data_IF_617172661082
#
_entry.id   IF_617172661082
#
_cell.length_a   1.000
_cell.length_b   1.000
_cell.length_c   1.000
_cell.angle_alpha   90.00
_cell.angle_beta   90.00
_cell.angle_gamma   90.00
#
_symmetry.space_group_name_H-M   'P 1'
#
loop_
_entity.id
_entity.type
_entity.pdbx_description
1 polymer ?
#
# COMPACT_ATOMS: atom_id res chain seq x y z
N UNK A 1 -78.83 -6.21 22.12
CA UNK A 1 -78.50 -7.23 21.19
C UNK A 1 -77.53 -6.38 20.59
N UNK A 2 -75.90 -6.68 20.51
CA UNK A 2 -75.84 -7.45 19.56
C UNK A 2 -75.07 -6.70 17.75
N UNK A 3 -73.79 -6.53 18.03
CA UNK A 3 -72.87 -7.31 17.56
C UNK A 3 -70.93 -6.51 17.69
N UNK A 4 -70.13 -6.64 17.89
CA UNK A 4 -68.46 -6.86 17.63
C UNK A 4 -68.36 -6.19 16.16
N UNK A 5 -67.68 -5.28 16.52
CA UNK A 5 -66.64 -4.99 15.59
C UNK A 5 -65.16 -5.16 16.05
N UNK A 6 -64.34 -6.03 15.74
CA UNK A 6 -62.65 -6.45 15.86
C UNK A 6 -62.46 -5.32 15.13
N UNK A 7 -61.37 -4.58 14.94
CA UNK A 7 -60.48 -4.37 14.37
C UNK A 7 -59.05 -4.41 14.74
N UNK A 8 -58.10 -5.15 14.31
CA UNK A 8 -57.17 -6.43 14.94
C UNK A 8 -55.61 -5.32 14.62
N UNK A 9 -55.40 -5.07 15.36
CA UNK A 9 -53.93 -3.92 14.96
C UNK A 9 -53.09 -4.50 13.95
N UNK A 10 -52.46 -4.26 12.91
CA UNK A 10 -51.40 -4.66 11.60
C UNK A 10 -50.10 -4.52 13.12
N UNK A 11 -49.37 -5.37 13.54
CA UNK A 11 -48.31 -5.52 13.86
C UNK A 11 -47.45 -5.55 12.14
N UNK A 12 -47.45 -4.79 11.69
CA UNK A 12 -46.31 -4.88 11.13
C UNK A 12 -44.67 -4.98 11.43
N UNK A 13 -44.26 -6.12 11.04
CA UNK A 13 -43.05 -6.41 11.83
C UNK A 13 -42.23 -6.00 10.74
N UNK A 14 -41.24 -4.95 11.30
CA UNK A 14 -39.86 -4.31 10.25
C UNK A 14 -39.37 -5.60 10.60
N UNK A 15 -39.02 -6.25 8.75
CA UNK A 15 -38.42 -6.96 8.31
C UNK A 15 -36.75 -6.17 8.44
N UNK A 16 -36.01 -6.51 9.55
CA UNK A 16 -34.31 -5.56 9.19
C UNK A 16 -33.86 -6.42 8.29
N UNK A 17 -34.16 -5.70 6.98
CA UNK A 17 -33.03 -6.10 6.09
C UNK A 17 -31.45 -5.53 6.24
N UNK A 18 -30.55 -6.33 5.93
CA UNK A 18 -29.05 -6.11 6.41
C UNK A 18 -29.12 -4.84 4.91
N UNK A 19 -28.60 -3.59 5.37
CA UNK A 19 -28.46 -2.80 4.22
C UNK A 19 -27.49 -3.02 3.50
N UNK A 20 -27.77 -3.51 2.16
CA UNK A 20 -26.33 -3.69 1.53
C UNK A 20 -25.25 -2.69 1.76
N UNK A 21 -24.03 -3.03 2.23
CA UNK A 21 -23.05 -2.71 2.53
C UNK A 21 -22.41 -1.77 1.38
N UNK A 22 -22.84 -0.76 0.81
CA UNK A 22 -23.07 -0.07 -0.81
C UNK A 22 -20.63 -0.36 -1.02
N UNK A 23 -20.56 -0.50 -1.27
CA UNK A 23 -19.21 -0.96 -2.00
C UNK A 23 -18.25 0.47 -2.33
N UNK A 24 -17.41 1.35 -1.41
CA UNK A 24 -16.90 2.02 -1.30
C UNK A 24 -16.46 2.72 -2.62
N UNK A 25 -17.16 4.31 -3.28
CA UNK A 25 -16.58 4.88 -4.39
C UNK A 25 -15.19 5.27 -4.52
N UNK A 26 -14.70 4.58 -5.48
CA UNK A 26 -12.73 5.29 -5.76
C UNK A 26 -12.81 6.58 -6.57
N UNK A 27 -12.37 7.74 -6.29
CA UNK A 27 -11.54 8.88 -6.98
C UNK A 27 -10.07 9.34 -6.31
N UNK A 28 -9.79 10.21 -7.06
CA UNK A 28 -8.62 10.95 -7.48
C UNK A 28 -8.73 13.00 -6.96
N UNK A 29 -10.41 12.78 -7.81
CA UNK A 29 -10.43 14.34 -8.16
C UNK A 29 -10.26 15.25 -6.58
N UNK A 30 -10.40 14.82 -5.76
CA UNK A 30 -10.47 15.85 -4.35
C UNK A 30 -8.87 15.08 -3.80
N UNK A 31 -8.28 14.77 -4.32
CA UNK A 31 -6.94 14.34 -3.76
C UNK A 31 -5.83 15.17 -4.35
N UNK A 32 -4.52 15.76 -3.41
CA UNK A 32 -3.57 16.31 -4.11
C UNK A 32 -3.24 15.06 -4.63
N UNK A 33 -2.10 15.09 -6.04
CA UNK A 33 -1.28 14.70 -6.75
C UNK A 33 -0.34 13.92 -5.70
N UNK A 34 0.43 14.63 -4.24
CA UNK A 34 1.15 14.27 -3.08
C UNK A 34 1.05 13.33 -2.80
N UNK A 35 -0.49 12.88 -2.34
CA UNK A 35 -1.40 12.42 -1.43
C UNK A 35 -1.30 11.07 -2.43
N UNK A 36 -1.64 10.99 -3.70
CA UNK A 36 -1.78 9.75 -4.51
C UNK A 36 -1.74 8.90 -3.93
N UNK A 37 0.17 8.53 -3.92
CA UNK A 37 0.39 7.20 -3.00
C UNK A 37 -0.20 6.39 -2.14
N UNK A 38 -0.23 7.82 -1.20
CA UNK A 38 -0.95 6.84 0.11
C UNK A 38 -2.77 6.54 -0.58
N UNK A 39 -3.22 7.24 -1.43
CA UNK A 39 -4.20 7.33 -1.77
C UNK A 39 -4.39 5.07 -2.35
N UNK A 40 -3.38 5.01 -3.53
CA UNK A 40 -3.53 3.84 -3.80
C UNK A 40 -2.89 2.87 -3.00
N UNK A 41 -2.07 3.31 -1.81
CA UNK A 41 -2.33 2.02 -1.08
C UNK A 41 -3.76 1.81 0.20
N UNK A 42 -4.76 2.92 -0.43
CA UNK A 42 -5.56 2.27 0.60
C UNK A 42 -6.87 1.49 -0.62
N UNK A 43 -6.67 1.85 -1.58
CA UNK A 43 -7.19 1.00 -2.76
C UNK A 43 -6.59 -0.52 -2.62
N UNK A 44 -5.17 -0.80 -2.31
CA UNK A 44 -4.51 -2.17 -2.21
C UNK A 44 -5.37 -2.89 -0.82
N UNK A 45 -5.10 -1.92 0.05
CA UNK A 45 -5.95 -2.28 1.15
C UNK A 45 -7.65 -2.64 0.92
N UNK A 46 -8.36 -2.15 0.11
CA UNK A 46 -9.69 -2.53 -0.22
C UNK A 46 -9.27 -3.66 -1.27
N UNK A 47 -8.81 -4.04 -2.66
CA UNK A 47 -8.45 -5.00 -2.94
C UNK A 47 -8.15 -6.05 -2.28
N UNK A 48 -7.15 -6.18 -1.65
CA UNK A 48 -6.46 -7.38 -0.51
C UNK A 48 -7.24 -7.60 0.36
N UNK A 49 -8.40 -7.05 1.46
CA UNK A 49 -9.59 -7.55 2.32
C UNK A 49 -10.57 -7.95 1.32
N UNK A 50 -10.88 -7.80 0.24
CA UNK A 50 -11.93 -8.47 -0.66
C UNK A 50 -11.49 -10.24 -0.81
N UNK A 51 -10.32 -10.50 -1.56
CA UNK A 51 -9.70 -11.50 -1.26
C UNK A 51 -9.33 -12.22 -0.54
N UNK A 52 -9.56 -11.80 0.81
CA UNK A 52 -8.99 -12.53 1.94
C UNK A 52 -10.68 -13.51 2.12
N UNK A 53 -11.40 -12.84 1.55
CA UNK A 53 -12.94 -13.84 1.68
C UNK A 53 -12.75 -15.47 1.27
N UNK A 54 -13.08 -16.75 1.38
CA UNK A 54 -12.68 -17.70 0.87
C UNK A 54 -13.62 -17.82 -0.42
N UNK A 55 -13.32 -18.26 -1.46
CA UNK A 55 -13.89 -17.98 -3.05
C UNK A 55 -13.49 -17.09 -3.71
N UNK A 56 -12.84 -15.72 -3.31
CA UNK A 56 -12.80 -14.70 -3.70
C UNK A 56 -12.54 -14.78 -5.34
N UNK A 57 -13.07 -14.23 -6.49
CA UNK A 57 -12.62 -14.11 -7.72
C UNK A 57 -12.32 -13.20 -7.95
N UNK A 58 -11.34 -13.19 -8.48
CA UNK A 58 -10.19 -12.15 -8.28
C UNK A 58 -10.51 -11.01 -9.61
N UNK A 59 -11.33 -11.57 -10.66
CA UNK A 59 -11.97 -10.71 -12.13
C UNK A 59 -13.10 -10.20 -11.36
N UNK A 60 -14.01 -10.49 -10.45
CA UNK A 60 -15.09 -10.24 -10.11
C UNK A 60 -14.83 -8.80 -9.08
N UNK A 61 -13.69 -9.16 -8.46
CA UNK A 61 -13.49 -8.53 -7.45
C UNK A 61 -12.31 -6.60 -8.26
N UNK A 62 -11.87 -6.72 -9.11
CA UNK A 62 -11.22 -5.77 -10.07
C UNK A 62 -13.10 -5.57 -10.89
N UNK A 63 -13.97 -6.12 -11.17
CA UNK A 63 -14.92 -5.67 -11.73
C UNK A 63 -15.47 -4.89 -10.94
N UNK A 64 -15.79 -5.13 -9.62
CA UNK A 64 -16.22 -4.11 -8.48
C UNK A 64 -15.80 -3.17 -8.09
N UNK A 65 -14.19 -3.12 -8.69
CA UNK A 65 -13.38 -1.94 -8.76
C UNK A 65 -13.32 -1.14 -9.62
N UNK A 66 -13.47 -1.69 -10.67
CA UNK A 66 -13.44 -0.88 -12.24
C UNK A 66 -15.12 -0.21 -11.79
N UNK A 67 -16.10 -0.77 -11.80
CA UNK A 67 -17.55 -0.31 -11.22
C UNK A 67 -17.60 1.00 -10.53
N UNK A 68 -17.08 1.01 -9.96
CA UNK A 68 -17.28 1.78 -8.74
C UNK A 68 -15.85 3.17 -9.09
N UNK A 69 -15.22 2.80 -9.70
CA UNK A 69 -14.52 3.93 -9.92
C UNK A 69 -15.52 5.25 -10.56
N UNK A 70 -14.96 6.84 -10.01
CA UNK A 70 -15.72 7.75 -10.20
C UNK A 70 -14.59 9.27 -10.75
N UNK A 71 -15.29 9.89 -11.42
CA UNK A 71 -14.32 11.45 -12.29
C UNK A 71 -13.09 10.63 -13.07
N UNK A 72 -12.08 11.41 -12.79
CA UNK A 72 -10.72 11.38 -13.76
C UNK A 72 -9.98 9.78 -13.66
N UNK A 73 -10.72 8.68 -12.75
CA UNK A 73 -10.50 7.34 -12.63
C UNK A 73 -11.24 6.45 -13.55
N UNK A 74 -12.48 7.17 -13.77
CA UNK A 74 -13.73 6.72 -14.44
C UNK A 74 -13.25 6.95 -15.85
N UNK A 75 -12.89 7.79 -16.38
CA UNK A 75 -13.04 9.05 -17.20
C UNK A 75 -11.72 7.75 -17.92
N UNK A 76 -10.57 7.78 -17.20
CA UNK A 76 -9.51 6.74 -17.82
C UNK A 76 -9.38 5.74 -18.11
N UNK A 77 -10.59 4.77 -17.28
CA UNK A 77 -10.73 3.46 -17.34
C UNK A 77 -11.39 3.30 -18.68
N UNK A 78 -12.55 4.13 -19.04
CA UNK A 78 -13.10 4.17 -20.31
C UNK A 78 -12.85 4.87 -21.58
N UNK A 79 -11.84 5.23 -21.47
CA UNK A 79 -10.85 5.34 -22.64
C UNK A 79 -9.85 4.62 -22.99
N UNK A 80 -9.20 3.45 -22.10
CA UNK A 80 -8.34 2.28 -22.30
C UNK A 80 -9.15 1.27 -23.86
N UNK A 81 -10.24 1.48 -23.73
CA UNK A 81 -11.18 0.62 -25.12
C UNK A 81 -11.61 -1.12 -24.69
N UNK A 82 -12.26 -1.46 -25.07
CA UNK A 82 -13.02 -2.76 -24.39
C UNK A 82 -11.50 -4.10 -24.20
N UNK A 83 -11.09 -4.01 -25.19
CA UNK A 83 -9.91 -5.26 -24.84
C UNK A 83 -8.78 -4.87 -23.62
N UNK A 84 -8.79 -4.03 -23.74
CA UNK A 84 -7.55 -3.36 -22.43
C UNK A 84 -8.07 -3.45 -21.37
N UNK A 85 -9.20 -3.01 -21.03
CA UNK A 85 -10.41 -3.21 -19.55
C UNK A 85 -10.46 -4.74 -19.65
N UNK A 86 -10.68 -5.20 -20.04
CA UNK A 86 -11.09 -6.78 -20.20
C UNK A 86 -9.59 -7.38 -20.25
N UNK A 87 -8.61 -7.37 -20.56
CA UNK A 87 -7.00 -7.84 -19.96
C UNK A 87 -6.62 -7.52 -18.47
N UNK A 88 -6.65 -5.69 -18.04
CA UNK A 88 -7.19 -5.95 -16.61
C UNK A 88 -7.75 -6.37 -15.68
N UNK A 89 -8.97 -6.79 -15.98
CA UNK A 89 -9.60 -7.88 -15.41
C UNK A 89 -9.14 -8.83 -15.21
N UNK A 90 -8.26 -9.57 -15.86
CA UNK A 90 -7.67 -11.12 -15.78
C UNK A 90 -6.33 -10.94 -15.01
N UNK A 91 -5.45 -9.61 -15.04
CA UNK A 91 -4.01 -9.73 -14.24
C UNK A 91 -4.00 -9.82 -13.11
N UNK A 92 -3.39 -10.33 -12.40
CA UNK A 92 -3.49 -9.71 -10.39
C UNK A 92 -3.96 -8.46 -10.15
N UNK A 93 -4.45 -8.69 -8.66
CA UNK A 93 -4.45 -7.35 -8.12
C UNK A 93 -3.28 -6.58 -8.06
N UNK A 94 -1.66 -7.15 -8.51
CA UNK A 94 -0.55 -6.29 -7.78
C UNK A 94 -0.21 -5.70 -9.30
N UNK A 95 -0.84 -6.86 -10.30
CA UNK A 95 -0.46 -5.75 -12.12
C UNK A 95 -1.21 -4.89 -12.09
N UNK A 96 -2.83 -5.27 -11.61
CA UNK A 96 -3.91 -4.47 -11.96
C UNK A 96 -3.24 -3.04 -11.49
N UNK A 97 -3.35 -2.62 -10.22
CA UNK A 97 -3.10 -1.42 -9.00
C UNK A 97 -1.65 -0.74 -9.79
N UNK A 98 -0.28 -1.79 -10.21
CA UNK A 98 0.61 -1.47 -10.80
C UNK A 98 0.73 -0.72 -12.08
N UNK A 99 -0.49 -1.34 -13.20
CA UNK A 99 -0.59 -0.67 -14.03
C UNK A 99 -1.83 0.78 -13.96
N UNK A 100 -2.35 1.09 -12.54
CA UNK A 100 -2.81 1.68 -12.66
C UNK A 100 -2.01 3.10 -12.20
N UNK A 101 -1.50 2.53 -10.99
CA UNK A 101 -0.33 3.35 -10.70
C UNK A 101 0.56 4.00 -11.18
N UNK A 102 1.26 3.52 -12.45
CA UNK A 102 1.95 3.53 -13.36
C UNK A 102 1.41 4.68 -14.45
N UNK A 103 0.18 4.63 -14.41
CA UNK A 103 -0.64 5.90 -15.36
C UNK A 103 -0.77 6.48 -14.71
N UNK A 104 -1.11 6.73 -13.29
CA UNK A 104 -1.63 8.16 -12.48
C UNK A 104 -0.02 8.84 -11.74
N UNK A 105 0.76 7.46 -11.37
CA UNK A 105 2.20 8.36 -10.74
C UNK A 105 2.81 8.43 -11.59
N UNK A 106 3.41 7.84 -13.17
CA UNK A 106 4.36 7.70 -13.88
C UNK A 106 5.66 6.20 -13.15
N UNK A 107 6.40 6.62 -13.94
CA UNK A 107 7.45 5.87 -13.59
C UNK A 107 8.00 7.13 -12.48
N UNK A 108 9.06 6.21 -11.27
CA UNK A 108 9.23 7.15 -10.58
C UNK A 108 9.88 8.23 -11.16
N UNK A 109 8.94 9.50 -9.99
CA UNK A 109 8.41 10.28 -9.94
C UNK A 109 10.44 11.41 -9.64
N UNK A 110 10.49 11.91 -9.86
CA UNK A 110 11.74 13.27 -10.03
C UNK A 110 11.91 13.55 -8.26
N UNK A 111 10.76 13.60 -7.33
CA UNK A 111 10.78 13.47 -6.21
C UNK A 111 11.13 12.30 -5.47
N UNK A 112 10.98 10.85 -5.81
CA UNK A 112 11.24 9.19 -5.46
C UNK A 112 12.41 9.37 -6.08
N UNK A 113 12.82 9.60 -7.16
CA UNK A 113 14.46 9.99 -7.24
C UNK A 113 15.47 10.66 -6.57
N UNK A 114 14.78 11.80 -5.74
CA UNK A 114 15.90 12.79 -5.21
C UNK A 114 15.63 12.01 -3.64
N UNK A 115 14.56 11.63 -3.11
CA UNK A 115 14.22 10.79 -2.28
C UNK A 115 15.08 9.99 -1.60
N UNK A 116 15.38 9.23 -2.98
CA UNK A 116 16.16 7.81 -3.09
C UNK A 116 17.59 8.09 -2.75
N UNK A 117 18.09 8.99 -4.09
CA UNK A 117 19.00 9.65 -4.05
C UNK A 117 19.76 10.17 -2.82
N UNK A 118 19.12 10.96 -2.03
CA UNK A 118 19.04 11.82 -0.57
C UNK A 118 19.15 10.48 0.42
N UNK A 119 18.64 9.33 0.45
CA UNK A 119 18.62 8.33 1.02
C UNK A 119 20.35 7.66 1.24
N UNK A 120 20.98 7.48 -0.27
CA UNK A 120 22.19 7.00 -0.53
C UNK A 120 23.30 7.88 -0.04
N UNK A 121 23.07 9.18 0.13
CA UNK A 121 24.10 10.01 1.00
C UNK A 121 24.20 10.51 2.15
N UNK A 122 22.93 9.83 2.93
CA UNK A 122 23.05 9.91 5.01
C UNK A 122 24.02 9.06 4.74
N UNK A 123 24.93 9.43 5.82
CA UNK A 123 26.27 9.07 6.53
C UNK A 123 26.06 9.31 7.95
N UNK A 124 26.82 8.33 9.01
CA UNK A 124 26.85 9.04 10.57
C UNK A 124 28.11 8.49 10.46
N UNK A 125 28.84 9.90 11.26
CA UNK A 125 30.63 10.21 11.36
C UNK A 125 30.66 9.76 12.74
N UNK A 126 30.16 9.19 13.30
CA UNK A 126 30.02 9.70 14.89
C UNK A 126 30.11 8.18 15.60
N UNK A 127 30.71 7.43 16.64
CA UNK A 127 30.43 6.60 17.52
C UNK A 127 29.87 6.57 18.92
N UNK A 128 29.64 7.93 19.02
CA UNK A 128 28.50 8.29 20.30
C UNK A 128 26.89 7.80 20.06
N UNK A 129 26.80 6.84 20.88
CA UNK A 129 25.44 6.44 20.97
C UNK A 129 24.19 7.60 20.53
N UNK A 130 24.64 8.27 20.84
CA UNK A 130 23.18 9.55 21.15
C UNK A 130 22.93 9.87 19.73
N UNK A 131 23.83 9.59 18.65
CA UNK A 131 24.25 10.12 17.12
C UNK A 131 23.75 8.55 16.42
N UNK A 132 24.44 7.40 16.92
CA UNK A 132 23.76 6.55 16.16
C UNK A 132 22.41 6.19 16.26
N UNK A 133 21.53 6.65 17.79
CA UNK A 133 20.56 6.29 17.76
C UNK A 133 19.50 7.80 16.77
N UNK A 134 19.95 8.98 16.77
CA UNK A 134 19.48 9.73 16.09
C UNK A 134 19.63 9.19 14.37
N UNK A 135 20.55 9.23 14.23
CA UNK A 135 20.56 8.33 12.74
C UNK A 135 20.09 7.01 12.30
N UNK A 136 19.37 6.09 13.36
CA UNK A 136 19.27 4.96 13.16
C UNK A 136 17.37 5.60 13.05
N UNK A 137 17.10 6.50 13.66
CA UNK A 137 16.04 7.60 13.27
C UNK A 137 15.40 8.24 12.34
N UNK A 138 16.36 8.41 11.63
CA UNK A 138 16.84 9.20 10.39
C UNK A 138 16.25 8.44 9.16
N UNK A 139 17.38 7.30 9.20
CA UNK A 139 17.64 6.05 8.48
C UNK A 139 16.31 5.59 8.25
N UNK A 140 16.04 4.91 9.07
CA UNK A 140 14.28 4.02 9.36
C UNK A 140 13.53 4.75 8.76
N UNK A 141 13.21 5.75 9.36
CA UNK A 141 12.19 6.92 8.45
C UNK A 141 11.83 6.29 7.54
N UNK A 142 13.02 7.39 6.75
CA UNK A 142 13.50 6.99 4.88
C UNK A 142 13.69 5.80 4.64
N UNK A 143 13.90 4.68 4.76
CA UNK A 143 13.66 3.51 4.50
C UNK A 143 12.27 2.84 4.46
N UNK A 144 11.19 3.50 5.43
CA UNK A 144 10.04 2.88 5.34
C UNK A 144 9.39 4.19 3.76
N UNK A 145 9.67 4.96 3.83
CA UNK A 145 8.86 5.67 2.80
C UNK A 145 9.18 5.56 1.64
N UNK A 146 10.69 4.59 1.09
CA UNK A 146 10.66 4.37 -0.27
C UNK A 146 10.41 2.70 -0.30
N UNK A 147 9.49 2.53 0.54
CA UNK A 147 9.26 0.56 0.32
C UNK A 147 10.34 0.17 0.33
N UNK A 148 11.13 0.20 1.32
CA UNK A 148 12.44 -0.63 1.33
C UNK A 148 12.33 -1.94 1.82
N UNK A 149 10.95 -2.70 2.08
CA UNK A 149 10.63 -3.84 2.26
C UNK A 149 11.24 -4.39 0.74
N UNK A 150 11.00 -4.10 -0.31
CA UNK A 150 10.82 -3.99 -1.66
C UNK A 150 12.49 -3.57 -1.83
N UNK A 151 13.07 -3.44 -1.47
CA UNK A 151 14.24 -2.52 -2.69
C UNK A 151 15.65 -3.25 -1.21
N UNK A 152 16.29 -4.29 -1.67
CA UNK A 152 17.52 -4.75 -0.86
C UNK A 152 18.36 -3.48 -0.86
N UNK A 153 18.54 -3.03 -1.87
CA UNK A 153 19.86 -2.17 -2.22
C UNK A 153 19.72 -1.17 -0.75
N UNK A 154 18.66 -0.67 -0.33
CA UNK A 154 18.62 0.43 0.56
C UNK A 154 18.73 -0.37 1.88
N UNK A 155 19.11 -1.73 2.16
CA UNK A 155 19.54 -2.10 3.44
C UNK A 155 21.08 -2.11 3.46
N UNK A 156 21.63 -2.59 2.38
CA UNK A 156 23.24 -2.40 2.05
C UNK A 156 23.45 -0.85 2.25
N UNK A 157 22.90 0.17 1.37
CA UNK A 157 23.63 1.40 1.82
C UNK A 157 22.98 2.04 3.37
N UNK A 158 22.02 1.36 4.33
CA UNK A 158 22.01 1.39 5.74
C UNK A 158 23.56 1.07 6.39
N UNK A 159 23.81 -0.06 6.29
CA UNK A 159 25.03 -0.78 6.52
C UNK A 159 26.13 0.52 6.36
N UNK A 160 25.97 0.62 4.93
CA UNK A 160 27.29 1.44 4.32
C UNK A 160 27.25 3.28 4.85
N UNK A 161 26.23 3.36 5.53
CA UNK A 161 26.06 4.85 6.26
C UNK A 161 26.32 4.84 7.53
N UNK A 162 26.82 3.98 8.21
CA UNK A 162 27.60 3.95 9.77
C UNK A 162 29.46 4.30 9.39
N UNK A 163 29.68 4.74 10.67
CA UNK A 163 31.41 4.75 10.50
C UNK A 163 31.70 3.63 10.27
N UNK A 164 33.15 3.06 9.43
CA UNK A 164 33.85 1.98 8.96
C UNK A 164 34.38 0.91 9.97
N UNK A 165 34.62 1.42 11.35
CA UNK A 165 34.97 0.84 12.04
C UNK A 165 33.48 -0.49 12.64
N UNK A 166 32.69 0.45 12.73
CA UNK A 166 30.92 -0.12 12.75
C UNK A 166 30.69 -1.33 11.86
N UNK A 167 31.08 -0.76 10.54
CA UNK A 167 30.74 -1.59 9.00
C UNK A 167 31.56 -2.89 9.01
N UNK A 168 32.90 -2.66 9.59
CA UNK A 168 33.59 -4.14 9.74
C UNK A 168 33.40 -4.77 10.78
N UNK A 169 32.78 -4.60 11.76
CA UNK A 169 32.19 -4.99 13.00
C UNK A 169 30.98 -5.85 12.81
N UNK A 170 29.97 -5.26 12.11
CA UNK A 170 28.92 -5.78 11.68
C UNK A 170 29.08 -7.21 10.65
N UNK A 171 30.08 -6.78 9.67
CA UNK A 171 30.31 -7.93 8.44
C UNK A 171 30.98 -8.98 9.07
N UNK A 172 31.63 -8.66 10.47
CA UNK A 172 32.32 -9.65 11.33
C UNK A 172 30.95 -10.78 11.90
N UNK A 173 30.46 -9.80 12.64
CA UNK A 173 28.55 -10.34 13.53
C UNK A 173 28.20 -11.44 12.36
N UNK A 174 27.88 -10.94 10.81
CA UNK A 174 26.95 -11.23 10.24
C UNK A 174 27.80 -12.64 9.46
N UNK A 175 29.09 -12.63 9.59
CA UNK A 175 29.67 -14.08 8.54
C UNK A 175 29.96 -15.35 10.14
N UNK A 176 29.75 -14.83 11.24
CA UNK A 176 29.89 -15.75 12.25
C UNK A 176 28.82 -16.12 12.54
N UNK A 177 27.67 -15.27 12.54
CA UNK A 177 26.00 -15.75 12.79
C UNK A 177 25.38 -16.58 11.58
N UNK A 178 26.15 -16.33 10.15
CA UNK A 178 25.73 -16.79 8.96
C UNK A 178 24.51 -16.35 8.29
N UNK A 179 24.52 -14.91 8.82
CA UNK A 179 23.04 -14.00 8.16
C UNK A 179 23.52 -13.41 6.77
N UNK A 180 22.22 -13.41 6.29
CA UNK A 180 22.19 -11.88 4.98
C UNK A 180 21.71 -11.14 5.67
N UNK A 181 22.32 -9.49 5.65
CA UNK A 181 21.94 -8.71 5.65
C UNK A 181 20.44 -8.27 5.00
N UNK A 182 20.13 -8.74 4.06
CA UNK A 182 18.95 -8.53 3.26
C UNK A 182 18.42 -9.29 3.53
N UNK A 183 18.22 -10.58 4.54
CA UNK A 183 17.45 -10.66 5.43
C UNK A 183 16.88 -10.08 6.52
N UNK A 184 17.94 -9.05 7.34
CA UNK A 184 17.88 -8.67 8.38
C UNK A 184 16.72 -7.50 8.61
N UNK A 185 16.26 -7.13 9.44
CA UNK A 185 15.25 -6.24 9.91
C UNK A 185 16.69 -4.27 9.80
N UNK A 186 15.94 -3.75 9.95
CA UNK A 186 16.52 -2.43 10.58
C UNK A 186 17.37 -2.36 12.32
N UNK A 187 16.19 -3.20 12.73
CA UNK A 187 16.55 -2.90 14.61
C UNK A 187 17.61 -4.03 14.58
N UNK A 188 17.28 -5.14 13.62
CA UNK A 188 18.57 -6.19 13.80
C UNK A 188 20.31 -5.76 13.44
N UNK A 189 20.38 -4.90 12.42
CA UNK A 189 21.42 -4.17 11.94
C UNK A 189 21.43 -2.56 12.96
N UNK A 190 20.95 -2.48 13.69
CA UNK A 190 21.03 -1.21 14.72
C UNK A 190 22.11 -1.75 16.40
#
# INVERSE_FOLDING_TARGET
>A
MATKTERGGLHSKEINTPAPTSSPLFSLDHIPPSQWRKKFLDFKAWLDAKMVHPGADQYKVIEEFCANMTGTLKEWYMSLGQVNQDNFHRTSIDEFLGGLQYHFLGESTLLDQIAQREYFEIRCCSLEKEDLDRHYQRMSHRFYQLNGMNDASLKNTYVSSFPEELQEEMWRILQQSNKDVLQMTMGEIY
#
